data_IF_297094603149
#
_entry.id   IF_297094603149
#
_cell.length_a   1.000
_cell.length_b   1.000
_cell.length_c   1.000
_cell.angle_alpha   90.00
_cell.angle_beta   90.00
_cell.angle_gamma   90.00
#
_symmetry.space_group_name_H-M   'P 1'
#
loop_
_entity.id
_entity.type
_entity.pdbx_description
1 polymer ?
#
# COMPACT_ATOMS: atom_id res chain seq x y z
N UNK A 1 0.53 4.33 -11.07
CA UNK A 1 0.90 5.45 -9.62
C UNK A 1 -0.37 4.86 -8.21
N UNK A 2 -0.09 5.21 -7.08
CA UNK A 2 -0.80 4.46 -5.79
C UNK A 2 -0.46 5.86 -4.80
N UNK A 3 -1.55 6.05 -3.84
CA UNK A 3 -1.74 7.03 -2.69
C UNK A 3 -2.04 6.69 -1.55
N UNK A 4 -1.84 6.90 -0.63
CA UNK A 4 -2.48 6.15 1.37
C UNK A 4 -2.90 7.64 1.54
N UNK A 5 -4.06 7.43 1.87
CA UNK A 5 -4.69 8.73 2.72
C UNK A 5 -4.60 8.38 4.22
N UNK A 6 -3.48 8.93 5.02
CA UNK A 6 -3.15 8.39 6.18
C UNK A 6 -4.09 9.57 7.53
N UNK A 7 -4.89 8.82 8.08
CA UNK A 7 -5.46 9.80 9.34
C UNK A 7 -4.90 9.34 10.87
N UNK A 8 -4.95 10.17 11.72
CA UNK A 8 -4.43 9.53 13.10
C UNK A 8 -5.07 10.89 13.63
N UNK A 9 -5.90 10.50 14.67
CA UNK A 9 -6.91 11.13 16.29
C UNK A 9 -5.82 12.22 16.70
N UNK A 10 -6.15 13.66 16.63
CA UNK A 10 -5.46 14.48 16.91
C UNK A 10 -4.12 15.08 15.76
N UNK A 11 -4.03 14.45 14.95
CA UNK A 11 -2.95 15.03 13.67
C UNK A 11 -3.13 15.16 12.50
N UNK A 12 -2.72 16.38 11.95
CA UNK A 12 -2.94 16.65 10.03
C UNK A 12 -3.06 15.42 9.30
N UNK A 13 -3.94 15.41 8.73
CA UNK A 13 -4.30 14.08 7.43
C UNK A 13 -2.95 13.99 6.97
N UNK A 14 -2.54 13.16 6.40
CA UNK A 14 -1.38 12.63 5.32
C UNK A 14 -1.00 12.43 4.04
N UNK A 15 -0.75 13.02 2.63
CA UNK A 15 -1.03 12.15 1.87
C UNK A 15 0.35 11.27 1.40
N UNK A 16 0.50 10.22 1.39
CA UNK A 16 2.15 9.65 0.89
C UNK A 16 1.45 8.81 -0.76
N UNK A 17 2.30 9.21 -1.24
CA UNK A 17 1.99 8.23 -2.96
C UNK A 17 3.30 7.93 -3.78
N UNK A 18 3.13 7.52 -4.58
CA UNK A 18 4.30 6.81 -5.63
C UNK A 18 3.81 7.15 -6.35
N UNK A 19 4.64 7.39 -7.60
CA UNK A 19 4.02 7.42 -9.21
C UNK A 19 4.87 6.31 -9.77
N UNK A 20 4.21 5.94 -10.50
CA UNK A 20 4.67 5.04 -11.50
C UNK A 20 5.38 6.00 -12.80
N UNK A 21 6.69 5.61 -12.20
CA UNK A 21 7.46 5.32 -13.82
C UNK A 21 6.94 5.32 -15.62
N UNK A 22 6.38 6.17 -16.47
CA UNK A 22 6.02 5.43 -17.94
C UNK A 22 7.29 4.58 -18.56
N UNK A 23 8.84 4.78 -18.76
CA UNK A 23 9.71 3.70 -18.63
C UNK A 23 9.93 3.26 -17.46
N UNK A 24 9.49 2.04 -17.04
CA UNK A 24 10.26 1.49 -16.82
C UNK A 24 11.53 0.09 -17.69
N UNK A 25 12.30 -0.47 -17.07
CA UNK A 25 13.39 -1.51 -17.48
C UNK A 25 12.39 -2.97 -17.99
N UNK A 26 11.27 -3.13 -17.26
CA UNK A 26 10.70 -3.84 -17.60
C UNK A 26 9.54 -3.89 -18.52
N UNK A 27 8.86 -2.88 -18.83
CA UNK A 27 8.36 -2.52 -19.92
C UNK A 27 6.72 -2.08 -19.35
N UNK A 28 6.81 -2.46 -17.77
CA UNK A 28 5.40 -2.30 -17.24
C UNK A 28 5.15 -0.62 -16.83
N UNK A 29 4.10 -0.64 -17.36
CA UNK A 29 3.49 0.43 -17.16
C UNK A 29 2.38 0.73 -16.09
N UNK A 30 1.75 -0.35 -15.35
CA UNK A 30 1.47 -0.70 -14.26
C UNK A 30 2.00 -0.81 -12.93
N UNK A 31 1.23 -0.36 -11.53
CA UNK A 31 2.02 -0.88 -10.46
C UNK A 31 1.69 -2.35 -10.11
N UNK A 32 3.16 -2.81 -9.71
CA UNK A 32 2.73 -4.03 -9.10
C UNK A 32 2.67 -4.06 -8.02
N UNK A 33 2.47 -5.79 -7.59
CA UNK A 33 2.55 -5.92 -5.88
C UNK A 33 3.36 -5.19 -5.40
N UNK A 34 4.68 -5.84 -5.60
CA UNK A 34 5.98 -5.10 -5.45
C UNK A 34 5.89 -3.78 -4.96
N UNK A 35 5.45 -2.93 -5.69
CA UNK A 35 5.16 -1.47 -5.85
C UNK A 35 4.00 -1.25 -4.18
N UNK A 36 3.31 -1.54 -4.48
CA UNK A 36 2.03 -1.25 -3.35
C UNK A 36 2.80 -1.58 -2.32
N UNK A 37 3.82 -3.05 -1.84
CA UNK A 37 4.32 -3.42 -0.55
C UNK A 37 5.40 -2.32 -0.34
N UNK A 38 6.69 -1.69 -1.33
CA UNK A 38 7.21 -0.81 -1.17
C UNK A 38 6.58 0.27 -0.38
N UNK A 39 5.47 0.75 -1.32
CA UNK A 39 4.59 1.87 -0.62
C UNK A 39 3.85 2.23 0.66
N UNK A 40 3.70 0.72 0.99
CA UNK A 40 3.04 0.32 2.11
C UNK A 40 4.16 0.25 3.52
N UNK A 41 5.57 -0.18 3.07
CA UNK A 41 6.88 -0.27 4.17
C UNK A 41 7.00 1.50 4.25
N UNK A 42 7.17 2.51 3.41
CA UNK A 42 7.26 3.91 3.86
C UNK A 42 6.42 4.34 4.37
N UNK A 43 5.00 4.14 4.03
CA UNK A 43 3.91 4.67 5.04
C UNK A 43 4.57 4.14 6.46
N UNK A 44 4.95 2.63 6.67
CA UNK A 44 5.07 2.74 7.99
C UNK A 44 6.53 3.47 8.48
N UNK A 45 7.43 3.42 8.14
CA UNK A 45 8.42 4.40 8.27
C UNK A 45 7.94 5.51 8.62
N UNK A 46 7.06 6.46 8.06
CA UNK A 46 7.05 7.61 7.59
C UNK A 46 5.99 8.41 8.94
N UNK A 47 4.77 7.02 9.06
CA UNK A 47 4.13 7.00 10.27
C UNK A 47 4.41 6.64 11.68
N UNK A 48 5.77 6.09 12.00
CA UNK A 48 6.41 5.60 12.79
C UNK A 48 5.57 4.70 14.21
N UNK A 49 4.77 3.62 13.54
CA UNK A 49 3.74 2.83 13.82
C UNK A 49 2.78 2.18 13.42
N UNK A 50 1.90 1.46 14.27
CA UNK A 50 1.49 -0.03 13.41
C UNK A 50 0.00 0.76 12.49
N UNK A 51 -0.46 0.12 11.39
CA UNK A 51 -1.24 0.92 10.53
C UNK A 51 -2.29 -0.12 10.35
N UNK A 52 -3.58 0.11 10.01
CA UNK A 52 -4.86 -0.46 9.53
C UNK A 52 -5.09 0.31 7.91
N UNK A 53 -4.63 -0.86 7.20
CA UNK A 53 -5.04 -0.68 5.64
C UNK A 53 -6.08 -0.63 5.28
N UNK A 54 -6.98 0.39 5.34
CA UNK A 54 -8.35 -0.11 4.10
C UNK A 54 -8.13 -0.36 2.76
N UNK A 55 -8.52 -1.00 1.64
CA UNK A 55 -8.41 -1.09 0.43
C UNK A 55 -9.26 -1.88 -0.82
N UNK A 56 -9.69 -1.43 -1.51
CA UNK A 56 -10.75 -1.68 -2.40
C UNK A 56 -10.44 -3.34 -2.95
N UNK A 57 -11.00 -3.78 -3.73
CA UNK A 57 -11.14 -5.29 -4.55
C UNK A 57 -9.76 -5.25 -6.08
N UNK A 58 -9.46 -4.03 -6.09
CA UNK A 58 -8.55 -4.25 -7.15
C UNK A 58 -7.46 -5.14 -7.59
N UNK A 59 -7.49 -6.05 -8.60
CA UNK A 59 -6.91 -7.62 -9.14
C UNK A 59 -5.90 -7.98 -8.23
N UNK A 60 -4.44 -6.84 -8.23
CA UNK A 60 -3.07 -6.75 -7.67
C UNK A 60 -3.12 -6.94 -6.27
N UNK A 61 -4.37 -6.42 -5.31
CA UNK A 61 -4.17 -6.70 -4.10
C UNK A 61 -4.76 -7.80 -3.66
N UNK A 62 -5.71 -8.01 -4.34
CA UNK A 62 -5.78 -9.96 -4.18
C UNK A 62 -5.51 -10.81 -4.56
N UNK A 63 -4.07 -10.73 -5.37
CA UNK A 63 -2.82 -11.64 -5.77
C UNK A 63 -2.53 -12.53 -4.35
N UNK A 64 -2.14 -14.02 -4.41
CA UNK A 64 -1.55 -14.64 -3.46
C UNK A 64 -0.28 -14.20 -2.92
N UNK A 65 0.50 -13.64 -4.15
CA UNK A 65 1.88 -13.09 -3.36
C UNK A 65 1.30 -11.49 -2.11
N UNK A 66 0.20 -10.44 -2.92
CA UNK A 66 0.05 -9.34 -2.07
C UNK A 66 -0.38 -10.07 -0.49
N UNK A 67 -1.01 -11.08 -0.46
CA UNK A 67 -1.74 -11.46 0.72
C UNK A 67 -0.90 -12.25 1.68
N UNK A 68 0.05 -12.79 1.11
CA UNK A 68 1.10 -14.04 1.74
C UNK A 68 2.28 -12.18 2.65
N UNK A 69 2.27 -11.26 1.58
CA UNK A 69 3.55 -10.58 2.01
C UNK A 69 2.66 -9.25 3.00
N UNK A 70 1.13 -9.04 2.78
CA UNK A 70 0.93 -8.00 4.04
C UNK A 70 0.45 -9.31 5.21
N UNK A 71 0.39 -10.48 5.25
CA UNK A 71 -0.16 -11.39 6.29
C UNK A 71 1.63 -11.38 7.38
N UNK A 72 2.61 -11.65 6.99
CA UNK A 72 3.70 -11.98 7.25
C UNK A 72 4.12 -10.49 8.59
N UNK A 73 3.59 -9.62 7.95
CA UNK A 73 3.57 -8.09 9.24
C UNK A 73 3.20 -7.95 10.26
N UNK A 74 3.59 -8.20 11.50
CA UNK A 74 2.94 -7.45 13.02
C UNK A 74 1.99 -6.19 12.86
N UNK A 75 2.69 -4.99 12.24
CA UNK A 75 2.49 -3.68 12.43
C UNK A 75 1.26 -3.36 11.55
N UNK A 76 1.19 -4.58 10.48
CA UNK A 76 0.16 -4.44 9.26
C UNK A 76 -1.32 -5.23 9.55
N UNK A 77 -2.00 -4.32 9.42
CA UNK A 77 -3.76 -4.99 9.75
C UNK A 77 -4.55 -4.26 8.24
N UNK A 78 -4.63 -5.29 7.44
CA UNK A 78 -5.31 -5.38 6.05
C UNK A 78 -6.70 -5.73 6.55
N UNK A 79 -7.25 -4.34 5.95
CA UNK A 79 -8.92 -4.36 5.48
C UNK A 79 -9.66 -4.45 4.24
N UNK A 80 -10.01 -5.69 4.19
CA UNK A 80 -10.61 -5.85 2.88
C UNK A 80 -11.70 -5.16 2.64
N UNK A 81 -12.08 -4.15 1.73
CA UNK A 81 -13.85 -3.63 1.63
C UNK A 81 -14.22 -4.71 0.78
N UNK A 82 -15.80 -4.66 1.26
CA UNK A 82 -16.83 -5.68 0.90
C UNK A 82 -16.78 -5.64 -0.91
N UNK A 83 -17.26 -6.19 -1.96
CA UNK A 83 -17.25 -6.17 -3.50
C UNK A 83 -18.33 -5.55 -3.70
#
# INVERSE_FOLDING_TARGET
MAALLCYRFGQPSRLIYRLCPDARPDGRKSFSWTDYLDLIQTAHHLLGGPIALVWDNVNTHLTAGMRRCTADREWLTVIQLPP
#
